data_IF_862909095521
#
_entry.id   IF_862909095521
#
_cell.length_a   1.000
_cell.length_b   1.000
_cell.length_c   1.000
_cell.angle_alpha   90.00
_cell.angle_beta   90.00
_cell.angle_gamma   90.00
#
_symmetry.space_group_name_H-M   'P 1'
#
loop_
_entity.id
_entity.type
_entity.pdbx_description
1 polymer ?
#
# COMPACT_ATOMS: atom_id res chain seq x y z
N UNK A 1 15.75 18.50 9.20
CA UNK A 1 15.98 16.34 9.15
C UNK A 1 16.05 16.40 10.96
N UNK A 2 14.80 15.89 11.64
CA UNK A 2 14.51 15.72 12.64
C UNK A 2 15.17 14.79 13.54
N UNK A 3 15.77 14.08 12.90
CA UNK A 3 17.15 12.54 13.56
C UNK A 3 18.39 13.45 13.39
N UNK A 4 18.71 14.18 12.87
CA UNK A 4 20.11 14.63 12.37
C UNK A 4 19.94 15.85 14.08
N UNK A 5 19.13 16.46 14.45
CA UNK A 5 18.94 17.13 15.62
C UNK A 5 18.78 16.68 17.02
N UNK A 6 18.48 15.19 16.50
CA UNK A 6 18.11 14.70 18.25
C UNK A 6 19.85 13.66 18.48
N UNK A 7 20.10 13.52 17.36
CA UNK A 7 21.65 12.83 17.55
C UNK A 7 22.84 13.52 17.71
N UNK A 8 22.63 14.87 17.52
CA UNK A 8 23.64 16.24 17.47
C UNK A 8 23.73 17.17 18.09
N UNK A 9 24.47 17.35 19.12
CA UNK A 9 24.41 18.85 19.99
C UNK A 9 24.53 20.08 19.54
N UNK A 10 24.12 21.35 19.56
CA UNK A 10 24.24 22.32 19.12
C UNK A 10 25.26 22.45 18.58
N UNK A 11 26.86 22.48 19.54
CA UNK A 11 27.86 22.79 18.89
C UNK A 11 28.28 22.24 17.81
N UNK A 12 27.58 21.10 17.23
CA UNK A 12 28.46 19.91 16.44
C UNK A 12 27.33 20.13 14.69
N UNK A 13 26.60 21.06 14.98
CA UNK A 13 25.66 20.99 13.64
C UNK A 13 26.61 21.76 12.29
N UNK A 14 27.49 22.51 12.45
CA UNK A 14 28.10 22.83 11.32
C UNK A 14 29.57 21.94 10.68
N UNK A 15 30.13 21.26 11.86
CA UNK A 15 30.99 20.82 11.57
C UNK A 15 30.72 19.27 10.91
N UNK A 16 29.76 18.80 11.14
CA UNK A 16 29.21 17.37 10.97
C UNK A 16 28.20 17.47 9.77
N UNK A 17 28.13 18.40 9.02
CA UNK A 17 27.18 18.33 7.98
C UNK A 17 27.44 17.26 7.11
N UNK A 18 28.35 17.45 6.61
CA UNK A 18 29.30 16.09 5.77
C UNK A 18 28.41 14.56 6.25
N UNK A 19 28.42 14.14 7.19
CA UNK A 19 28.01 12.71 7.92
C UNK A 19 26.50 12.58 7.30
N UNK A 20 25.98 13.55 7.57
CA UNK A 20 24.12 13.56 7.24
C UNK A 20 24.58 13.61 5.72
N UNK A 21 24.86 13.94 5.01
CA UNK A 21 24.66 14.15 3.22
C UNK A 21 25.27 12.60 3.06
N UNK A 22 26.33 11.91 3.59
CA UNK A 22 26.96 10.93 2.98
C UNK A 22 25.52 9.51 3.48
N UNK A 23 25.11 9.82 4.42
CA UNK A 23 23.40 8.91 5.29
C UNK A 23 22.32 9.30 4.40
N UNK A 24 22.24 10.51 3.41
CA UNK A 24 20.97 11.15 2.35
C UNK A 24 21.67 10.44 1.40
N UNK A 25 23.07 10.50 0.77
CA UNK A 25 23.42 10.01 -0.42
C UNK A 25 23.35 8.19 -0.33
N UNK A 26 23.29 7.49 0.94
CA UNK A 26 22.99 6.28 0.73
C UNK A 26 21.65 6.01 0.67
N UNK A 27 20.47 6.65 1.27
CA UNK A 27 19.37 6.46 0.93
C UNK A 27 18.86 6.91 -0.36
N UNK A 28 19.07 8.10 -1.19
CA UNK A 28 18.85 8.57 -2.37
C UNK A 28 18.95 7.72 -3.22
N UNK A 29 20.41 6.46 -3.18
CA UNK A 29 20.76 5.69 -4.07
C UNK A 29 19.69 4.38 -3.60
N UNK A 30 19.28 4.30 -2.78
CA UNK A 30 18.60 3.29 -2.57
C UNK A 30 16.80 3.48 -2.81
N UNK A 31 16.42 4.79 -3.12
CA UNK A 31 15.34 5.04 -3.60
C UNK A 31 15.23 5.37 -4.93
N UNK A 32 15.97 5.51 -5.47
CA UNK A 32 16.55 5.19 -6.76
C UNK A 32 15.82 3.65 -7.27
N UNK A 33 16.39 2.93 -6.36
CA UNK A 33 16.50 1.35 -7.09
C UNK A 33 15.06 0.92 -6.91
N UNK A 34 14.47 1.61 -5.53
CA UNK A 34 12.70 1.53 -4.93
C UNK A 34 12.21 1.95 -6.48
N UNK A 35 12.43 3.11 -6.54
CA UNK A 35 11.64 3.94 -8.29
C UNK A 35 11.87 2.78 -9.30
N UNK A 36 12.45 2.22 -9.78
CA UNK A 36 12.73 1.45 -10.65
C UNK A 36 11.90 0.04 -10.94
N UNK A 37 11.71 0.06 -9.72
CA UNK A 37 11.06 -1.25 -8.87
C UNK A 37 9.36 -1.29 -8.94
N UNK A 38 8.99 -0.08 -9.01
CA UNK A 38 7.50 0.20 -8.74
C UNK A 38 6.60 -0.71 -9.75
N UNK A 39 7.26 -0.66 -11.14
CA UNK A 39 6.19 -1.84 -12.11
C UNK A 39 5.81 -2.81 -11.41
N UNK A 40 7.03 -3.40 -11.01
CA UNK A 40 7.08 -4.74 -10.48
C UNK A 40 5.95 -5.17 -9.14
N UNK A 41 6.32 -3.49 -8.54
CA UNK A 41 5.12 -4.01 -7.15
C UNK A 41 3.88 -3.79 -7.69
N UNK A 42 3.70 -2.71 -8.55
CA UNK A 42 2.37 -2.44 -9.13
C UNK A 42 2.08 -4.31 -9.46
N UNK A 43 2.42 -4.46 -10.56
CA UNK A 43 2.41 -6.38 -11.17
C UNK A 43 1.93 -7.13 -10.12
N UNK A 44 2.52 -6.87 -8.95
CA UNK A 44 2.05 -7.95 -7.98
C UNK A 44 0.71 -7.42 -7.02
N UNK A 45 0.69 -5.87 -6.78
CA UNK A 45 -0.38 -5.41 -6.38
C UNK A 45 -1.78 -6.24 -7.21
N UNK A 46 -2.13 -6.19 -8.42
CA UNK A 46 -2.58 -6.40 -9.76
C UNK A 46 -2.87 -7.81 -9.52
N UNK A 47 -2.16 -8.47 -9.12
CA UNK A 47 -2.06 -10.27 -9.29
C UNK A 47 -2.75 -10.76 -7.80
N UNK A 48 -2.71 -9.84 -6.52
CA UNK A 48 -3.13 -10.26 -5.26
C UNK A 48 -4.80 -9.68 -5.53
N UNK A 49 -5.52 -8.38 -5.70
CA UNK A 49 -6.23 -7.92 -6.14
C UNK A 49 -7.72 -8.87 -6.72
N UNK A 50 -6.46 -9.32 -7.75
CA UNK A 50 -7.25 -10.97 -8.87
C UNK A 50 -7.38 -11.79 -8.22
N UNK A 51 -7.16 -12.34 -6.89
CA UNK A 51 -7.31 -13.45 -6.27
C UNK A 51 -6.03 -14.64 -6.46
N UNK A 52 -4.80 -13.94 -7.20
CA UNK A 52 -3.84 -14.95 -7.92
C UNK A 52 -2.49 -15.20 -7.17
N UNK A 53 -3.41 -15.96 -5.80
CA UNK A 53 -1.94 -16.11 -4.62
C UNK A 53 -1.09 -16.90 -4.67
N UNK A 54 -1.18 -17.82 -6.09
CA UNK A 54 0.26 -18.62 -6.28
C UNK A 54 0.57 -17.50 -7.16
N UNK A 55 0.43 -17.11 -7.91
CA UNK A 55 1.50 -16.18 -9.21
C UNK A 55 2.10 -14.78 -7.85
N UNK A 56 0.96 -14.44 -7.06
CA UNK A 56 1.31 -13.03 -6.29
C UNK A 56 2.78 -13.74 -5.75
N UNK A 57 2.80 -15.12 -4.88
CA UNK A 57 3.67 -15.66 -4.31
C UNK A 57 5.46 -16.37 -4.80
N UNK A 58 4.67 -16.72 -6.37
CA UNK A 58 6.04 -16.70 -7.14
C UNK A 58 6.56 -15.72 -7.11
N UNK A 59 5.99 -13.93 -7.80
CA UNK A 59 6.59 -13.45 -7.81
C UNK A 59 7.46 -12.17 -6.79
N UNK A 60 6.65 -12.36 -5.62
CA UNK A 60 7.60 -12.33 -4.05
C UNK A 60 8.71 -12.82 -4.00
N UNK A 61 8.45 -14.28 -4.75
CA UNK A 61 9.92 -14.81 -3.99
C UNK A 61 11.09 -14.72 -5.10
N UNK A 62 10.91 -14.49 -6.68
CA UNK A 62 11.21 -13.99 -7.90
C UNK A 62 11.96 -12.35 -7.00
N UNK A 63 11.34 -11.92 -6.83
CA UNK A 63 12.10 -10.41 -6.48
C UNK A 63 12.73 -10.60 -5.37
N UNK A 64 12.81 -11.10 -4.05
CA UNK A 64 13.44 -11.51 -2.82
C UNK A 64 14.84 -11.87 -3.47
N UNK A 65 14.85 -12.50 -4.29
CA UNK A 65 15.46 -13.75 -5.00
C UNK A 65 17.20 -12.64 -5.71
N UNK A 66 16.44 -12.15 -6.49
CA UNK A 66 16.89 -10.78 -7.35
C UNK A 66 17.26 -9.30 -6.56
N UNK A 67 16.57 -8.88 -5.28
CA UNK A 67 17.19 -7.95 -4.87
C UNK A 67 17.65 -8.07 -3.42
N UNK A 68 18.10 -9.37 -2.46
CA UNK A 68 18.28 -9.82 -1.67
C UNK A 68 19.59 -8.94 -1.72
N UNK A 69 20.82 -9.62 -1.92
CA UNK A 69 21.92 -9.26 -2.22
C UNK A 69 22.24 -7.48 -2.29
N UNK A 70 21.39 -6.99 -2.87
CA UNK A 70 21.33 -5.60 -3.02
C UNK A 70 21.16 -4.61 -1.88
N UNK A 71 19.95 -5.51 -1.44
CA UNK A 71 19.52 -4.82 -0.29
C UNK A 71 20.42 -5.09 1.25
N UNK A 72 20.93 -5.82 0.83
CA UNK A 72 21.81 -6.45 2.05
C UNK A 72 23.17 -5.72 2.07
N UNK A 73 24.01 -5.46 0.58
CA UNK A 73 24.40 -4.32 0.38
C UNK A 73 24.11 -2.82 0.82
N UNK A 74 23.22 -2.39 1.21
CA UNK A 74 22.79 -1.15 1.63
C UNK A 74 22.51 -1.37 3.26
N UNK A 75 22.54 -2.43 3.70
CA UNK A 75 22.50 -2.73 5.23
C UNK A 75 23.78 -2.45 5.66
N UNK A 76 24.75 -3.26 4.65
CA UNK A 76 26.54 -3.16 5.22
C UNK A 76 26.71 -1.91 5.39
N UNK A 77 26.55 -0.81 4.22
CA UNK A 77 27.24 0.75 3.89
C UNK A 77 26.26 1.13 4.97
N UNK A 78 25.22 1.08 5.57
CA UNK A 78 24.42 1.63 6.90
C UNK A 78 25.00 1.80 7.95
N UNK A 79 25.54 0.01 8.07
CA UNK A 79 26.41 -0.28 9.62
C UNK A 79 27.78 0.56 9.48
N UNK A 80 28.43 0.60 8.17
CA UNK A 80 29.84 0.94 8.11
C UNK A 80 29.57 2.63 8.56
N UNK A 81 28.35 3.59 7.93
CA UNK A 81 28.28 4.50 8.41
C UNK A 81 28.04 5.12 9.70
N UNK A 82 27.15 4.20 9.88
CA UNK A 82 26.50 4.26 11.43
C UNK A 82 27.53 4.41 12.92
N UNK A 83 28.71 3.21 12.86
CA UNK A 83 30.07 2.82 13.23
C UNK A 83 31.14 4.20 12.91
N UNK A 84 31.33 4.43 11.37
CA UNK A 84 32.23 5.32 11.16
C UNK A 84 31.71 6.88 12.16
N UNK A 85 30.69 7.24 12.09
CA UNK A 85 30.09 8.64 12.75
C UNK A 85 29.23 8.66 14.03
N UNK A 86 29.38 7.16 14.72
CA UNK A 86 28.73 7.24 15.73
C UNK A 86 27.03 7.43 15.70
N UNK A 87 26.52 7.55 14.54
CA UNK A 87 25.31 7.68 14.75
C UNK A 87 24.04 6.94 14.06
N UNK A 88 22.74 6.99 14.55
CA UNK A 88 21.97 5.99 13.99
C UNK A 88 21.20 6.40 13.12
N UNK A 89 20.60 7.43 12.97
CA UNK A 89 19.95 7.89 11.45
C UNK A 89 18.43 6.87 11.50
N UNK A 90 17.90 6.75 12.65
CA UNK A 90 16.44 5.50 12.56
C UNK A 90 15.66 6.11 11.04
N UNK A 91 15.50 6.91 10.51
CA UNK A 91 14.55 7.32 9.58
C UNK A 91 15.14 6.26 8.14
N UNK A 92 16.44 6.65 8.08
CA UNK A 92 17.52 6.17 6.91
C UNK A 92 17.24 4.61 7.00
N UNK A 93 17.74 4.03 8.28
CA UNK A 93 17.97 2.98 8.91
C UNK A 93 16.48 2.16 8.14
N UNK A 94 14.68 2.54 9.09
CA UNK A 94 13.69 2.22 8.73
C UNK A 94 13.43 2.29 7.07
N UNK A 95 14.03 3.14 6.56
CA UNK A 95 13.84 2.82 4.95
C UNK A 95 14.79 2.03 4.24
N UNK A 96 15.96 1.52 5.03
CA UNK A 96 16.69 0.34 3.92
C UNK A 96 16.07 -0.73 4.29
N UNK A 97 15.75 -1.14 5.89
CA UNK A 97 15.01 -2.41 6.79
C UNK A 97 14.14 -2.82 5.36
N UNK A 98 13.44 -1.82 5.06
CA UNK A 98 12.35 -1.92 3.95
C UNK A 98 12.60 -3.11 2.88
N UNK A 99 14.04 -3.82 2.56
CA UNK A 99 14.59 -4.42 1.95
C UNK A 99 13.78 -4.61 0.35
N UNK A 100 13.37 -3.08 0.42
CA UNK A 100 12.43 -3.28 -1.09
C UNK A 100 11.00 -4.18 -1.16
N UNK A 101 10.87 -4.87 -0.19
CA UNK A 101 9.63 -5.75 -0.29
C UNK A 101 8.52 -5.44 0.50
N UNK A 102 8.51 -4.60 1.93
CA UNK A 102 7.81 -4.01 2.25
C UNK A 102 6.55 -3.71 1.66
N UNK A 103 6.39 -2.91 0.70
CA UNK A 103 5.43 -2.74 -0.65
C UNK A 103 4.54 -3.75 -0.18
N UNK A 104 5.15 -4.84 -0.65
CA UNK A 104 4.15 -5.90 -1.68
C UNK A 104 3.80 -6.83 -0.05
N UNK A 105 4.45 -6.67 0.86
CA UNK A 105 3.45 -7.36 2.38
C UNK A 105 2.56 -6.57 2.82
N UNK A 106 2.95 -5.30 2.52
CA UNK A 106 1.50 -4.51 2.79
C UNK A 106 0.11 -4.66 1.36
N UNK A 107 1.07 -4.96 0.61
CA UNK A 107 -0.48 -4.92 -0.47
C UNK A 107 -0.85 -6.55 -0.43
N UNK A 108 0.11 -7.35 0.23
CA UNK A 108 -0.29 -8.50 0.31
C UNK A 108 -1.98 -8.36 1.59
N UNK A 109 -1.35 -7.76 2.39
CA UNK A 109 -2.39 -7.56 4.05
C UNK A 109 -3.49 -7.00 3.19
N UNK A 110 -3.32 -6.14 3.03
CA UNK A 110 -4.86 -5.27 2.14
C UNK A 110 -5.91 -6.22 1.66
N UNK A 111 -5.13 -7.26 0.59
CA UNK A 111 -6.12 -7.91 0.28
C UNK A 111 -6.52 -9.15 0.45
N UNK A 112 -5.91 -9.35 2.22
CA UNK A 112 -6.60 -10.61 3.36
C UNK A 112 -7.49 -9.71 3.73
N UNK A 113 -7.96 -8.66 3.86
CA UNK A 113 -9.11 -7.78 4.61
C UNK A 113 -10.56 -8.23 4.28
N UNK A 114 -10.32 -8.54 2.48
CA UNK A 114 -12.36 -8.60 2.36
C UNK A 114 -12.47 -9.90 2.48
N UNK A 115 -11.14 -10.81 2.64
CA UNK A 115 -11.72 -12.55 2.46
C UNK A 115 -11.38 -12.53 3.94
N UNK A 116 -10.93 -12.06 4.89
CA UNK A 116 -11.17 -12.11 6.17
C UNK A 116 -12.78 -11.66 6.65
N UNK A 117 -13.36 -10.92 6.12
CA UNK A 117 -14.93 -9.87 6.50
C UNK A 117 -15.73 -10.96 5.90
N UNK A 118 -15.61 -11.59 5.13
CA UNK A 118 -16.66 -12.39 4.41
C UNK A 118 -17.25 -13.83 5.27
N UNK A 119 -18.06 -13.96 4.84
CA UNK A 119 -19.55 -14.58 5.89
C UNK A 119 -18.85 -15.86 6.01
N UNK A 120 -18.04 -16.93 4.48
CA UNK A 120 -17.80 -17.92 4.44
C UNK A 120 -17.06 -18.75 5.57
N UNK A 121 -17.13 -19.69 6.63
CA UNK A 121 -16.20 -19.30 7.69
C UNK A 121 -14.65 -19.98 7.41
N UNK A 122 -14.13 -21.37 6.64
CA UNK A 122 -13.42 -21.97 6.42
C UNK A 122 -12.24 -20.60 5.58
N UNK A 123 -12.47 -20.16 4.61
CA UNK A 123 -11.95 -19.38 3.87
C UNK A 123 -12.07 -17.84 4.64
N UNK A 124 -12.64 -17.56 5.77
CA UNK A 124 -12.36 -16.33 6.65
C UNK A 124 -11.34 -16.25 7.44
N UNK A 125 -11.21 -17.75 8.55
CA UNK A 125 -10.34 -18.41 9.39
C UNK A 125 -8.94 -18.18 9.16
N UNK A 126 -8.66 -18.77 8.24
CA UNK A 126 -7.62 -19.10 7.12
C UNK A 126 -6.77 -17.60 6.57
N UNK A 127 -7.86 -16.55 6.25
CA UNK A 127 -7.35 -15.12 5.72
C UNK A 127 -6.89 -14.66 7.37
N UNK A 128 -7.91 -14.53 8.15
CA UNK A 128 -8.03 -13.55 9.25
C UNK A 128 -6.31 -14.18 9.93
N UNK A 129 -5.92 -15.58 9.98
CA UNK A 129 -4.64 -16.36 10.70
C UNK A 129 -3.52 -15.43 9.96
N UNK A 130 -3.47 -15.75 8.33
CA UNK A 130 -2.45 -14.70 7.42
C UNK A 130 -2.32 -13.76 7.51
N UNK A 131 -3.48 -13.10 7.86
CA UNK A 131 -3.64 -11.26 8.28
C UNK A 131 -2.99 -10.94 9.44
N UNK A 132 -3.60 -11.78 10.76
CA UNK A 132 -2.27 -11.64 12.08
C UNK A 132 -1.56 -12.05 11.79
N UNK A 133 -0.94 -13.11 11.02
CA UNK A 133 0.64 -13.11 10.84
C UNK A 133 1.48 -12.48 10.26
N UNK A 134 0.79 -11.59 9.62
CA UNK A 134 1.43 -10.43 8.79
C UNK A 134 1.57 -9.11 9.50
N UNK A 135 0.38 -8.93 10.12
CA UNK A 135 0.58 -7.82 11.49
C UNK A 135 1.21 -7.98 12.40
N UNK A 136 1.44 -9.40 12.74
CA UNK A 136 2.70 -9.29 13.93
C UNK A 136 4.05 -8.86 13.41
N UNK A 137 4.22 -9.40 12.55
CA UNK A 137 5.68 -9.52 11.53
C UNK A 137 5.89 -8.02 11.49
N UNK A 138 4.73 -7.26 11.25
CA UNK A 138 5.19 -5.99 10.82
C UNK A 138 5.10 -4.82 12.30
N UNK A 139 4.50 -5.39 13.54
CA UNK A 139 4.53 -4.77 14.58
C UNK A 139 5.72 -4.60 15.27
N UNK A 140 6.98 -5.94 14.75
CA UNK A 140 7.77 -5.89 15.36
C UNK A 140 8.80 -4.95 15.06
N UNK A 141 8.71 -4.48 13.74
CA UNK A 141 9.85 -2.94 13.40
C UNK A 141 9.11 -1.96 13.48
N UNK A 142 8.60 -1.41 14.57
CA UNK A 142 8.65 -0.02 14.63
C UNK A 142 9.11 1.23 14.03
N UNK A 143 8.67 1.49 13.28
CA UNK A 143 9.31 2.61 12.03
C UNK A 143 9.12 4.07 12.35
N UNK A 144 10.05 4.75 12.82
CA UNK A 144 9.71 6.35 12.80
C UNK A 144 10.27 6.09 14.34
N UNK A 145 10.22 7.85 14.56
CA UNK A 145 10.90 7.94 15.99
C UNK A 145 9.41 8.30 17.12
N UNK A 146 8.37 7.45 16.87
CA UNK A 146 7.46 7.04 17.44
C UNK A 146 6.29 8.19 17.85
N UNK A 147 6.05 8.72 16.49
CA UNK A 147 5.29 10.12 16.69
C UNK A 147 4.22 9.92 15.45
N UNK A 148 4.50 9.23 14.49
CA UNK A 148 3.79 9.25 12.98
C UNK A 148 3.52 7.85 13.10
N UNK A 149 2.08 7.67 12.72
CA UNK A 149 1.54 6.35 12.29
C UNK A 149 2.01 5.76 11.16
N UNK A 150 1.79 4.06 11.44
CA UNK A 150 3.07 3.55 10.56
C UNK A 150 2.03 3.37 8.83
N UNK A 151 3.16 3.29 7.79
CA UNK A 151 1.94 3.58 6.53
C UNK A 151 0.89 2.45 6.11
N UNK A 152 1.50 1.51 6.91
CA UNK A 152 0.67 -0.22 6.62
C UNK A 152 -0.40 0.26 7.52
N UNK A 153 -0.18 0.43 8.93
CA UNK A 153 -1.60 0.61 9.03
C UNK A 153 -2.68 1.57 8.73
N UNK A 154 -2.39 2.87 8.42
CA UNK A 154 -2.89 3.85 7.61
C UNK A 154 -3.69 3.20 6.50
N UNK A 155 -2.90 1.95 5.49
CA UNK A 155 -3.25 2.01 4.25
C UNK A 155 -4.48 0.48 4.90
N UNK A 156 -4.07 -0.74 6.07
CA UNK A 156 -5.15 -1.41 6.85
C UNK A 156 -6.43 -0.61 7.09
N UNK A 157 -5.90 0.24 7.49
CA UNK A 157 -7.46 1.54 7.80
C UNK A 157 -8.72 1.62 7.00
N UNK A 158 -7.46 2.15 5.47
CA UNK A 158 -8.32 2.61 4.42
C UNK A 158 -8.86 1.16 3.62
N UNK A 159 -8.42 0.44 3.94
CA UNK A 159 -8.92 -1.09 3.13
C UNK A 159 -10.16 -1.60 3.65
N UNK A 160 -10.55 -1.54 5.34
CA UNK A 160 -11.36 -1.96 6.07
C UNK A 160 -12.44 -1.01 5.94
N UNK A 161 -12.37 0.23 5.61
CA UNK A 161 -13.54 1.24 5.29
C UNK A 161 -13.92 0.75 3.97
N UNK A 162 -12.63 0.65 3.02
CA UNK A 162 -13.12 0.24 1.79
C UNK A 162 -14.23 -0.93 1.31
N UNK A 163 -14.19 -1.91 2.49
CA UNK A 163 -14.59 -3.00 2.29
C UNK A 163 -16.20 -3.04 2.70
N UNK A 164 -16.16 -2.15 4.21
CA UNK A 164 -17.04 -1.68 4.45
C UNK A 164 -18.17 -1.35 3.84
N UNK A 165 -18.21 -0.09 2.92
CA UNK A 165 -18.68 0.88 2.02
C UNK A 165 -18.91 -0.12 0.88
N UNK A 166 -18.24 -1.11 0.41
CA UNK A 166 -19.09 -2.01 -0.74
C UNK A 166 -19.93 -3.15 0.03
N UNK A 167 -19.77 -3.41 1.29
CA UNK A 167 -20.73 -4.29 1.49
C UNK A 167 -22.38 -3.41 1.34
N UNK A 168 -22.09 -2.18 2.01
CA UNK A 168 -23.44 -1.48 1.92
C UNK A 168 -23.34 -0.84 0.75
N UNK A 169 -23.24 -0.96 -0.43
CA UNK A 169 -23.49 -0.76 -1.61
C UNK A 169 -24.44 -1.69 -2.43
N UNK A 170 -23.77 -2.81 -1.78
CA UNK A 170 -23.93 -4.03 -2.34
C UNK A 170 -25.47 -4.53 -2.00
N UNK A 171 -25.73 -4.13 -0.60
CA UNK A 171 -26.72 -4.47 0.36
C UNK A 171 -28.06 -2.91 -0.22
N UNK A 172 -27.11 -2.16 -0.81
CA UNK A 172 -28.45 -1.27 -0.77
C UNK A 172 -28.88 -1.29 -2.24
N UNK A 173 -28.20 -2.19 -3.03
CA UNK A 173 -28.29 -2.07 -5.03
C UNK A 173 -29.42 -3.45 -4.61
N UNK A 174 -29.04 -4.53 -3.85
CA UNK A 174 -29.75 -5.68 -3.77
C UNK A 174 -31.23 -5.28 -3.04
N UNK A 175 -31.47 -3.82 -2.25
CA UNK A 175 -32.88 -3.91 -1.65
C UNK A 175 -33.53 -2.84 -2.75
N UNK A 176 -32.35 -1.98 -3.49
CA UNK A 176 -33.06 -1.33 -4.54
C UNK A 176 -33.35 -2.18 -6.03
N UNK A 177 -33.41 -3.28 -6.38
CA UNK A 177 -33.43 -4.27 -7.11
C UNK A 177 -34.74 -5.16 -6.76
N UNK A 178 -34.93 -5.20 -5.09
CA UNK A 178 -35.87 -5.67 -4.55
C UNK A 178 -36.95 -4.57 -4.79
N UNK A 179 -37.29 -3.42 -4.50
CA UNK A 179 -38.34 -2.21 -4.44
C UNK A 179 -38.59 -1.62 -5.88
N UNK A 180 -37.09 -1.79 -6.80
CA UNK A 180 -37.64 -1.13 -8.35
C UNK A 180 -37.08 -2.01 -9.25
N UNK A 181 -38.00 -2.79 -10.24
CA UNK A 181 -37.22 -3.76 -10.78
C UNK A 181 -36.55 -3.26 -12.20
N UNK A 182 -35.31 -3.60 -11.85
CA UNK A 182 -34.26 -3.70 -13.03
C UNK A 182 -34.44 -3.79 -13.97
N UNK A 183 -34.92 -3.13 -15.36
CA UNK A 183 -34.81 -3.78 -16.99
C UNK A 183 -33.88 -3.77 -17.67
N UNK A 184 -32.66 -4.61 -17.69
CA UNK A 184 -31.72 -4.60 -18.89
C UNK A 184 -32.61 -4.15 -20.06
N UNK A 185 -31.57 -2.60 -20.46
CA UNK A 185 -32.20 -1.97 -21.73
C UNK A 185 -30.77 -2.07 -22.42
N UNK A 186 -30.98 -2.62 -23.48
CA UNK A 186 -30.43 -2.30 -25.00
C UNK A 186 -29.54 -1.18 -25.67
N UNK A 187 -28.68 -0.98 -25.66
CA UNK A 187 -28.26 0.36 -26.31
C UNK A 187 -29.35 1.21 -27.08
N UNK A 188 -29.50 0.52 -28.32
CA UNK A 188 -30.96 1.05 -28.86
C UNK A 188 -31.64 0.93 -28.05
N UNK A 189 -32.45 1.05 -27.08
CA UNK A 189 -33.22 1.15 -26.51
C UNK A 189 -33.27 2.26 -25.71
N UNK A 190 -32.14 2.70 -25.11
CA UNK A 190 -31.32 3.70 -24.20
C UNK A 190 -30.97 5.35 -25.47
N UNK A 191 -30.84 5.31 -26.90
CA UNK A 191 -30.65 6.23 -27.67
C UNK A 191 -32.27 6.68 -27.63
N UNK A 192 -33.13 5.79 -27.62
CA UNK A 192 -34.86 5.94 -28.02
C UNK A 192 -35.38 6.84 -26.74
N UNK A 193 -35.41 5.86 -26.44
CA UNK A 193 -35.42 6.83 -24.46
C UNK A 193 -34.67 8.02 -24.53
N UNK A 194 -33.78 8.84 -25.17
CA UNK A 194 -33.15 10.29 -24.53
C UNK A 194 -33.27 11.25 -25.53
N UNK A 195 -33.37 10.22 -26.93
CA UNK A 195 -34.17 10.78 -28.28
C UNK A 195 -35.82 11.54 -27.94
N UNK A 196 -36.82 10.57 -26.71
CA UNK A 196 -38.61 10.99 -26.47
C UNK A 196 -37.77 12.51 -25.37
N UNK A 197 -36.82 11.77 -24.43
CA UNK A 197 -36.88 13.08 -23.49
C UNK A 197 -36.38 14.48 -23.82
N UNK A 198 -35.08 14.13 -25.18
CA UNK A 198 -34.37 15.71 -25.74
C UNK A 198 -36.08 15.84 -26.42
N UNK A 199 -36.54 15.11 -27.23
CA UNK A 199 -38.33 16.07 -27.87
C UNK A 199 -39.41 16.45 -26.67
N UNK A 200 -39.66 15.86 -25.56
CA UNK A 200 -40.44 16.35 -24.69
C UNK A 200 -39.23 18.08 -23.80
N UNK A 201 -38.48 17.58 -23.83
CA UNK A 201 -37.59 19.01 -22.82
C UNK A 201 -37.90 20.20 -23.99
N UNK A 202 -37.78 19.47 -25.18
CA UNK A 202 -38.04 20.85 -26.26
C UNK A 202 -39.58 21.21 -26.75
N UNK A 203 -40.46 20.84 -26.26
CA UNK A 203 -41.73 20.82 -26.58
C UNK A 203 -42.01 22.28 -25.06
N UNK A 204 -41.43 21.73 -24.25
CA UNK A 204 -41.60 22.31 -22.88
C UNK A 204 -41.17 23.84 -22.67
N UNK A 205 -39.66 24.05 -23.46
CA UNK A 205 -39.29 25.36 -23.43
C UNK A 205 -40.06 26.18 -24.91
N UNK A 206 -40.98 25.29 -25.32
CA UNK A 206 -41.45 26.28 -26.52
C UNK A 206 -43.33 26.94 -26.50
N UNK A 207 -43.39 26.62 -25.10
CA UNK A 207 -44.95 26.89 -24.23
C UNK A 207 -44.11 28.21 -23.06
#
# INVERSE_FOLDING_TARGET
YRDYNSTTTQSDRGEMLYSLLDFLRLRSRYDRVSWNLRPVVWAHELLVRNGQNEAARMWRRALRERVGEQADKYLAELAQLQKKYAMRMPTVADRLNERFIKPMTIDRMRALVKPAMQTDSDHREASFEMLESLTNSLTREPSGVGLDLPPWLEALEEEVEHARGADIEVEIDELLGAIIPSRPLTLAEVDDQLERIATLVNHKRRS
#
